data_IF_368202828563
#
_entry.id   IF_368202828563
#
_cell.length_a   1.000
_cell.length_b   1.000
_cell.length_c   1.000
_cell.angle_alpha   90.00
_cell.angle_beta   90.00
_cell.angle_gamma   90.00
#
_symmetry.space_group_name_H-M   'P 1'
#
loop_
_entity.id
_entity.type
_entity.pdbx_description
1 polymer ?
#
# COMPACT_ATOMS: atom_id res chain seq x y z
N UNK A 1 42.91 -18.81 -14.23
CA UNK A 1 43.14 -17.53 -14.31
C UNK A 1 41.75 -17.37 -13.59
N UNK A 2 41.95 -17.20 -12.62
CA UNK A 2 40.53 -17.58 -11.67
C UNK A 2 40.25 -15.91 -10.33
N UNK A 3 40.58 -15.08 -11.01
CA UNK A 3 40.81 -13.69 -10.26
C UNK A 3 40.01 -12.91 -10.27
N UNK A 4 38.31 -13.36 -10.94
CA UNK A 4 37.17 -12.55 -11.60
C UNK A 4 35.71 -12.47 -10.48
N UNK A 5 35.83 -13.69 -9.85
CA UNK A 5 34.73 -13.86 -8.89
C UNK A 5 34.95 -12.94 -7.74
N UNK A 6 36.14 -13.12 -6.88
CA UNK A 6 36.50 -12.94 -5.88
C UNK A 6 36.40 -10.79 -5.66
N UNK A 7 36.57 -10.48 -6.47
CA UNK A 7 37.34 -9.07 -7.15
C UNK A 7 35.53 -8.55 -7.27
N UNK A 8 34.65 -8.90 -7.57
CA UNK A 8 32.96 -8.88 -8.40
C UNK A 8 32.34 -8.93 -6.70
N UNK A 9 32.63 -10.23 -6.33
CA UNK A 9 31.72 -10.22 -4.77
C UNK A 9 32.38 -9.24 -3.84
N UNK A 10 33.47 -8.75 -3.95
CA UNK A 10 33.95 -8.09 -2.80
C UNK A 10 33.54 -6.11 -3.24
N UNK A 11 33.50 -6.37 -4.80
CA UNK A 11 32.63 -4.60 -5.12
C UNK A 11 30.85 -4.82 -4.41
N UNK A 12 30.81 -6.06 -5.19
CA UNK A 12 29.09 -5.86 -4.60
C UNK A 12 28.84 -5.29 -2.86
N UNK A 13 29.44 -6.26 -2.42
CA UNK A 13 29.81 -6.42 -0.64
C UNK A 13 29.96 -4.65 -0.31
N UNK A 14 30.70 -3.80 -0.88
CA UNK A 14 31.32 -2.60 -0.66
C UNK A 14 30.02 -1.59 -1.09
N UNK A 15 29.52 -1.65 -2.07
CA UNK A 15 27.88 -1.15 -2.60
C UNK A 15 27.06 -1.28 -1.80
N UNK A 16 26.73 -2.61 -1.35
CA UNK A 16 25.56 -2.98 0.05
C UNK A 16 25.93 -2.24 0.59
N UNK A 17 27.16 -2.21 1.33
CA UNK A 17 27.43 -1.71 2.61
C UNK A 17 27.16 -0.16 2.49
N UNK A 18 27.65 0.26 1.65
CA UNK A 18 27.65 1.47 1.46
C UNK A 18 26.10 2.38 1.33
N UNK A 19 25.24 1.68 0.56
CA UNK A 19 23.53 1.58 0.21
C UNK A 19 22.74 1.83 1.72
N UNK A 20 22.97 0.51 2.14
CA UNK A 20 22.72 0.18 3.42
C UNK A 20 22.95 0.10 4.53
N UNK A 21 24.21 1.05 4.97
CA UNK A 21 23.98 1.78 6.36
C UNK A 21 23.23 3.30 6.60
N UNK A 22 22.59 3.72 6.10
CA UNK A 22 21.48 4.70 6.77
C UNK A 22 20.51 3.96 6.58
N UNK A 23 20.15 2.77 6.39
CA UNK A 23 18.87 2.34 6.15
C UNK A 23 18.19 1.09 6.98
N UNK A 24 19.20 0.82 8.16
CA UNK A 24 18.63 -0.15 9.00
C UNK A 24 17.74 -0.70 9.30
N UNK A 25 16.38 0.01 9.63
CA UNK A 25 14.96 -0.62 10.52
C UNK A 25 14.26 -1.37 9.01
N UNK A 26 14.52 -0.92 7.78
CA UNK A 26 13.99 -2.30 6.66
C UNK A 26 14.56 -3.07 5.82
N UNK A 27 16.13 -2.78 6.33
CA UNK A 27 16.70 -3.46 5.16
C UNK A 27 16.26 -4.68 4.62
N UNK A 28 15.90 -5.77 4.97
CA UNK A 28 15.72 -7.08 4.25
C UNK A 28 15.05 -7.27 3.51
N UNK A 29 13.18 -6.42 4.13
CA UNK A 29 12.90 -6.26 2.91
C UNK A 29 12.58 -5.21 1.62
N UNK A 30 13.96 -4.72 1.97
CA UNK A 30 14.23 -3.83 0.65
C UNK A 30 15.37 -4.21 -0.26
N UNK A 31 16.15 -5.12 0.77
CA UNK A 31 16.87 -5.73 -0.07
C UNK A 31 16.66 -7.38 -1.27
N UNK A 32 15.57 -7.23 -0.64
CA UNK A 32 14.74 -8.51 -1.38
C UNK A 32 13.83 -7.75 -2.93
N UNK A 33 13.46 -6.44 -2.42
CA UNK A 33 13.31 -5.68 -3.40
C UNK A 33 14.10 -5.35 -4.54
N UNK A 34 14.69 -5.10 -4.04
CA UNK A 34 16.15 -4.28 -5.09
C UNK A 34 17.27 -5.43 -5.49
N UNK A 35 17.47 -6.66 -5.06
CA UNK A 35 17.53 -7.61 -5.93
C UNK A 35 16.28 -8.58 -6.86
N UNK A 36 15.24 -8.22 -6.55
CA UNK A 36 14.60 -8.21 -7.77
C UNK A 36 14.08 -7.80 -8.66
N UNK A 37 13.79 -6.55 -8.23
CA UNK A 37 14.24 -5.68 -9.72
C UNK A 37 15.39 -5.82 -9.85
N UNK A 38 16.73 -5.46 -9.95
CA UNK A 38 17.70 -6.18 -10.68
C UNK A 38 17.80 -7.12 -11.16
N UNK A 39 16.82 -8.11 -10.93
CA UNK A 39 17.03 -9.64 -11.68
C UNK A 39 15.85 -9.56 -13.04
N UNK A 40 15.10 -8.14 -12.94
CA UNK A 40 14.27 -8.59 -13.58
C UNK A 40 14.06 -7.40 -14.65
N UNK A 41 14.92 -6.09 -13.61
CA UNK A 41 15.15 -4.99 -14.83
C UNK A 41 16.34 -4.79 -15.67
N UNK A 42 17.12 -5.55 -15.56
CA UNK A 42 18.95 -6.17 -16.17
C UNK A 42 19.10 -6.57 -16.96
N UNK A 43 18.14 -6.56 -18.26
CA UNK A 43 18.66 -7.40 -19.18
C UNK A 43 20.13 -7.39 -19.80
N UNK A 44 20.58 -8.89 -20.03
CA UNK A 44 21.59 -9.21 -20.81
C UNK A 44 22.08 -8.47 -22.04
N UNK A 45 23.04 -8.13 -22.85
CA UNK A 45 23.46 -7.61 -24.32
C UNK A 45 22.65 -8.55 -25.07
N UNK A 46 21.86 -9.60 -25.05
CA UNK A 46 21.15 -10.51 -25.76
C UNK A 46 19.38 -10.33 -25.49
N UNK A 47 19.24 -9.32 -24.51
CA UNK A 47 17.70 -9.34 -23.92
C UNK A 47 17.24 -10.02 -23.45
N UNK A 48 17.70 -10.77 -22.50
CA UNK A 48 17.04 -11.92 -21.62
C UNK A 48 17.23 -10.86 -20.35
N UNK A 49 16.41 -11.67 -19.66
CA UNK A 49 17.06 -11.24 -18.10
C UNK A 49 17.99 -12.31 -17.39
N UNK A 50 18.40 -11.54 -16.61
CA UNK A 50 19.65 -11.70 -14.93
C UNK A 50 19.35 -13.78 -14.45
N UNK A 51 17.59 -12.99 -14.25
CA UNK A 51 17.03 -14.65 -13.57
C UNK A 51 16.89 -15.49 -15.24
N UNK A 52 16.73 -15.49 -15.70
CA UNK A 52 16.13 -16.44 -17.01
C UNK A 52 17.73 -17.05 -17.72
N UNK A 53 18.62 -16.33 -17.52
CA UNK A 53 20.29 -17.25 -17.51
C UNK A 53 20.21 -18.12 -16.65
N UNK A 54 20.19 -17.64 -15.44
CA UNK A 54 20.29 -18.85 -14.34
C UNK A 54 19.25 -19.70 -14.26
N UNK A 55 18.73 -19.37 -14.58
CA UNK A 55 17.24 -20.46 -14.02
C UNK A 55 16.26 -20.83 -15.31
N UNK A 56 17.15 -20.93 -16.71
CA UNK A 56 16.73 -21.43 -17.80
C UNK A 56 14.74 -21.47 -18.21
N UNK A 57 14.07 -20.31 -17.40
CA UNK A 57 13.18 -20.19 -17.68
C UNK A 57 12.22 -18.53 -17.35
N UNK A 58 11.67 -18.17 -17.53
CA UNK A 58 11.28 -17.03 -17.90
C UNK A 58 10.68 -16.54 -16.17
N UNK A 59 10.84 -15.31 -15.33
CA UNK A 59 10.75 -15.07 -14.07
C UNK A 59 9.28 -15.35 -14.02
N UNK A 60 8.95 -16.33 -13.22
CA UNK A 60 7.48 -16.44 -12.49
C UNK A 60 7.38 -15.65 -11.48
N UNK A 61 6.86 -14.66 -11.01
CA UNK A 61 6.62 -14.07 -10.22
C UNK A 61 6.40 -14.42 -8.57
N UNK A 62 7.05 -14.58 -7.92
CA UNK A 62 7.77 -15.61 -6.66
C UNK A 62 5.86 -15.22 -6.43
N UNK A 63 5.35 -16.34 -5.89
CA UNK A 63 3.80 -16.50 -4.57
C UNK A 63 3.59 -15.76 -3.92
N UNK A 64 5.29 -15.79 -2.98
CA UNK A 64 4.83 -14.60 -1.72
C UNK A 64 4.76 -13.47 -2.43
N UNK A 65 5.06 -12.70 -3.27
CA UNK A 65 4.75 -11.17 -3.84
C UNK A 65 3.56 -11.24 -4.18
N UNK A 66 2.76 -11.89 -5.05
CA UNK A 66 1.53 -12.16 -5.44
C UNK A 66 0.68 -12.39 -4.41
N UNK A 67 1.15 -13.43 -3.77
CA UNK A 67 0.67 -13.06 -2.03
C UNK A 67 0.11 -11.71 -1.39
N UNK A 68 1.55 -11.34 -1.18
CA UNK A 68 1.43 -10.22 -0.22
C UNK A 68 0.94 -8.89 -1.17
N UNK A 69 0.22 -8.61 -2.08
CA UNK A 69 -0.32 -7.75 -3.41
C UNK A 69 -1.78 -8.53 -3.24
N UNK A 70 -2.16 -9.27 -3.13
CA UNK A 70 -3.22 -9.80 -2.82
C UNK A 70 -4.12 -9.67 -1.57
N UNK A 71 -3.26 -9.76 -0.75
CA UNK A 71 -3.74 -9.24 0.85
C UNK A 71 -3.50 -8.43 1.10
N UNK A 72 -2.46 -6.80 0.67
CA UNK A 72 -2.72 -5.36 1.06
C UNK A 72 -4.10 -5.17 -0.34
N UNK A 73 -4.41 -5.60 -1.03
CA UNK A 73 -5.91 -5.39 -1.92
C UNK A 73 -6.96 -5.14 -1.15
N UNK A 74 -7.24 -6.92 -0.43
CA UNK A 74 -8.06 -7.52 0.07
C UNK A 74 -8.41 -6.26 1.67
N UNK A 75 -7.67 -6.01 2.58
CA UNK A 75 -7.34 -4.73 3.21
C UNK A 75 -7.47 -3.60 3.47
N UNK A 76 -7.26 -3.24 1.83
CA UNK A 76 -7.81 -2.01 1.21
C UNK A 76 -8.78 -1.68 1.31
N UNK A 77 -9.56 -2.78 0.49
CA UNK A 77 -10.81 -3.09 0.48
C UNK A 77 -11.90 -3.23 1.77
N UNK A 78 -11.46 -4.14 2.47
CA UNK A 78 -12.05 -4.20 3.90
C UNK A 78 -11.99 -2.39 4.40
N UNK A 79 -11.36 -1.94 4.64
CA UNK A 79 -10.88 -0.53 5.01
C UNK A 79 -12.30 0.70 3.58
N UNK A 80 -12.53 0.01 2.68
CA UNK A 80 -13.86 1.07 2.00
C UNK A 80 -15.02 0.56 2.70
N UNK A 81 -15.60 -0.65 3.35
CA UNK A 81 -16.44 -0.95 3.68
C UNK A 81 -16.69 -0.20 5.10
N UNK A 82 -16.05 -0.57 5.77
CA UNK A 82 -15.92 0.25 7.62
C UNK A 82 -15.92 1.56 7.54
N UNK A 83 -15.20 2.47 6.37
CA UNK A 83 -15.33 3.83 5.70
C UNK A 83 -16.63 4.01 5.60
N UNK A 84 -16.95 3.24 4.31
CA UNK A 84 -18.30 3.68 3.92
C UNK A 84 -19.47 3.46 5.01
N UNK A 85 -19.48 2.46 5.72
CA UNK A 85 -20.12 2.51 6.66
C UNK A 85 -20.70 3.87 7.71
N UNK A 86 -19.25 4.03 7.94
CA UNK A 86 -18.75 5.52 9.02
C UNK A 86 -19.43 6.62 8.19
N UNK A 87 -19.31 6.98 6.96
CA UNK A 87 -19.71 7.72 6.02
C UNK A 87 -20.86 7.88 6.14
N UNK A 88 -21.59 7.19 5.93
CA UNK A 88 -23.39 6.71 5.91
C UNK A 88 -23.80 7.38 7.16
N UNK A 89 -23.27 6.71 8.81
CA UNK A 89 -24.20 7.24 9.85
C UNK A 89 -23.64 8.59 9.99
N UNK A 90 -22.75 9.29 9.78
CA UNK A 90 -22.22 10.86 9.74
C UNK A 90 -23.23 11.51 8.85
N UNK A 91 -23.59 11.18 8.03
CA UNK A 91 -24.59 11.72 6.94
C UNK A 91 -25.84 11.14 7.73
N UNK A 92 -26.41 10.64 7.99
CA UNK A 92 -27.76 10.07 8.88
C UNK A 92 -27.69 11.12 9.83
N UNK A 93 -26.82 11.51 10.55
CA UNK A 93 -26.46 12.33 12.06
C UNK A 93 -26.55 13.65 11.32
N UNK A 94 -26.35 13.97 10.26
CA UNK A 94 -26.52 15.62 9.60
C UNK A 94 -27.75 15.65 9.31
N UNK A 95 -28.54 14.81 8.90
CA UNK A 95 -29.53 14.35 8.42
C UNK A 95 -31.07 14.68 9.70
N UNK A 96 -30.66 13.98 10.83
CA UNK A 96 -30.93 14.05 11.91
C UNK A 96 -31.14 16.08 12.61
N UNK A 97 -30.04 16.22 12.22
CA UNK A 97 -30.02 17.39 13.35
C UNK A 97 -30.59 18.41 12.00
N UNK A 98 -30.95 18.24 11.08
CA UNK A 98 -31.40 19.01 9.94
C UNK A 98 -32.63 19.09 10.15
N UNK A 99 -33.34 17.66 10.43
CA UNK A 99 -34.56 17.59 10.46
C UNK A 99 -35.43 18.18 12.39
N UNK A 100 -34.63 18.01 13.22
CA UNK A 100 -34.90 18.95 14.30
C UNK A 100 -34.66 20.36 14.28
N UNK A 101 -33.92 21.00 13.58
CA UNK A 101 -34.03 22.98 13.19
C UNK A 101 -34.68 23.00 12.31
N UNK A 102 -35.43 21.82 11.10
CA UNK A 102 -36.64 21.92 10.77
C UNK A 102 -37.97 22.33 11.68
N UNK A 103 -37.74 21.41 12.57
CA UNK A 103 -38.95 21.32 13.26
C UNK A 103 -39.18 22.05 14.35
N UNK A 104 -37.99 22.28 15.08
CA UNK A 104 -37.84 23.68 16.41
C UNK A 104 -38.77 24.93 15.51
N UNK A 105 -38.87 25.39 14.91
CA UNK A 105 -39.56 26.74 14.70
C UNK A 105 -41.16 26.52 14.40
N UNK A 106 -41.79 25.25 14.51
CA UNK A 106 -42.84 24.61 14.67
C UNK A 106 -43.20 24.45 15.59
N UNK A 107 -42.12 24.09 16.46
CA UNK A 107 -42.92 24.41 18.16
C UNK A 107 -42.74 25.34 18.77
N UNK A 108 -42.13 26.53 18.41
CA UNK A 108 -42.03 27.72 18.72
C UNK A 108 -43.43 28.49 18.04
N UNK A 109 -43.91 28.52 16.98
CA UNK A 109 -44.94 29.15 16.71
C UNK A 109 -46.06 28.44 16.90
N UNK A 110 -47.00 26.93 17.47
CA UNK A 110 -47.36 26.28 17.99
C UNK A 110 -47.74 26.87 20.00
N UNK A 111 -46.58 27.21 20.57
CA UNK A 111 -46.86 27.45 21.57
C UNK A 111 -46.96 29.09 21.81
N UNK A 112 -46.66 29.90 20.72
CA UNK A 112 -47.20 31.15 20.65
C UNK A 112 -48.67 31.41 20.35
N UNK A 113 -49.32 31.04 19.59
CA UNK A 113 -50.74 30.48 18.94
C UNK A 113 -51.59 29.70 20.47
N UNK A 114 -51.10 28.90 21.49
CA UNK A 114 -52.01 28.72 22.15
C UNK A 114 -52.45 29.10 23.16
N UNK A 115 -51.11 30.04 23.46
CA UNK A 115 -51.18 31.21 24.43
C UNK A 115 -52.27 32.63 24.23
N UNK A 116 -52.66 32.47 23.31
CA UNK A 116 -53.49 33.79 22.96
C UNK A 116 -54.73 33.31 22.82
N UNK A 117 -55.51 32.58 23.64
CA UNK A 117 -56.76 32.36 24.00
C UNK A 117 -56.97 32.88 25.32
#
# INVERSE_FOLDING_TARGET
MSGQPGVSNREIKRICEKVMSPLKKDWAKRLDYELWVYRVAYKTLIGMSSYHLVFGKACHFPIKLKHNAFWAIKKLNFNLEAVGKKRLLQLNEMDEIRLDAYEMPRYIKKRQGDGMV
#
